data_IF_948848271661
#
_entry.id   IF_948848271661
#
_cell.length_a   1.000
_cell.length_b   1.000
_cell.length_c   1.000
_cell.angle_alpha   90.00
_cell.angle_beta   90.00
_cell.angle_gamma   90.00
#
_symmetry.space_group_name_H-M   'P 1'
#
loop_
_entity.id
_entity.type
_entity.pdbx_description
1 polymer ?
#
# COMPACT_ATOMS: atom_id res chain seq x y z
N UNK A 1 -26.90 1.77 10.57
CA UNK A 1 -25.14 1.90 9.63
C UNK A 1 -25.42 3.43 9.38
N UNK A 2 -24.33 4.26 10.19
CA UNK A 2 -23.89 5.59 9.66
C UNK A 2 -23.96 5.78 8.60
N UNK A 3 -24.44 6.89 7.45
CA UNK A 3 -24.09 7.14 6.12
C UNK A 3 -23.09 7.27 6.09
N UNK A 4 -22.03 6.95 5.59
CA UNK A 4 -20.55 7.45 5.39
C UNK A 4 -20.84 8.61 4.29
N UNK A 5 -19.59 9.81 4.95
CA UNK A 5 -19.04 11.23 3.61
C UNK A 5 -18.79 10.28 2.79
N UNK A 6 -18.76 10.82 1.08
CA UNK A 6 -17.99 10.83 0.18
C UNK A 6 -16.95 10.35 0.02
N UNK A 7 -16.16 11.18 0.68
CA UNK A 7 -15.11 10.76 1.06
C UNK A 7 -13.72 9.96 1.43
N UNK A 8 -15.10 9.28 2.84
CA UNK A 8 -14.88 8.09 2.99
C UNK A 8 -14.70 7.26 2.54
N UNK A 9 -16.12 7.09 1.33
CA UNK A 9 -16.19 5.85 0.69
C UNK A 9 -15.18 5.85 -0.59
N UNK A 10 -14.99 6.72 -0.94
CA UNK A 10 -14.01 6.76 -2.08
C UNK A 10 -12.58 6.17 -1.02
N UNK A 11 -12.43 6.56 -0.04
CA UNK A 11 -10.89 5.85 0.60
C UNK A 11 -10.67 4.49 0.70
N UNK A 12 -11.97 4.22 1.15
CA UNK A 12 -12.15 2.52 1.33
C UNK A 12 -12.20 2.23 0.19
N UNK A 13 -12.77 2.58 -0.67
CA UNK A 13 -12.74 1.75 -2.22
C UNK A 13 -11.61 1.40 -2.54
N UNK A 14 -10.79 2.81 -2.81
CA UNK A 14 -9.28 3.10 -3.23
C UNK A 14 -8.46 2.50 -2.53
N UNK A 15 -8.36 1.90 -1.07
CA UNK A 15 -7.86 1.16 0.22
C UNK A 15 -7.81 -0.30 -0.13
N UNK A 16 -9.13 -0.56 -0.74
CA UNK A 16 -9.49 -1.82 -1.47
C UNK A 16 -9.26 -2.58 -2.54
N UNK A 17 -9.12 -1.54 -3.25
CA UNK A 17 -8.03 -1.26 -4.93
C UNK A 17 -6.74 -1.76 -4.55
N UNK A 18 -6.54 -1.07 -3.62
CA UNK A 18 -4.70 -1.43 -3.53
C UNK A 18 -4.61 -2.79 -2.74
N UNK A 19 -5.29 -3.71 -2.36
CA UNK A 19 -5.25 -5.05 -1.70
C UNK A 19 -5.43 -4.77 -0.20
N UNK A 20 -5.06 -3.57 0.05
CA UNK A 20 -5.74 -3.61 2.24
C UNK A 20 -6.82 -4.62 2.05
N UNK A 21 -6.10 -5.60 3.60
CA UNK A 21 -7.83 -5.96 3.86
C UNK A 21 -8.72 -4.85 4.64
N UNK A 22 -9.90 -5.49 4.53
CA UNK A 22 -10.92 -5.11 5.44
C UNK A 22 -10.54 -3.88 6.69
N UNK A 23 -10.06 -5.18 7.94
CA UNK A 23 -9.53 -4.55 9.36
C UNK A 23 -8.34 -3.52 8.89
N UNK A 24 -7.52 -3.94 8.14
CA UNK A 24 -6.56 -2.32 8.09
C UNK A 24 -6.85 -1.42 7.46
N UNK A 25 -8.41 -1.04 6.25
CA UNK A 25 -8.74 0.19 6.02
C UNK A 25 -9.82 0.40 7.03
N UNK A 26 -10.43 -0.30 8.10
CA UNK A 26 -10.83 0.45 9.24
C UNK A 26 -10.49 1.16 10.47
N UNK A 27 -8.81 0.03 10.72
CA UNK A 27 -7.27 1.02 11.72
C UNK A 27 -7.44 2.46 10.47
N UNK A 28 -7.23 2.25 9.21
CA UNK A 28 -7.05 3.44 8.30
C UNK A 28 -7.79 4.29 8.40
N UNK A 29 -9.02 4.19 8.42
CA UNK A 29 -10.32 5.40 8.38
C UNK A 29 -10.07 5.44 9.57
N UNK A 30 -10.33 4.72 10.60
CA UNK A 30 -10.59 5.49 12.25
C UNK A 30 -9.18 6.35 12.88
N UNK A 31 -7.96 6.25 11.92
CA UNK A 31 -6.68 7.52 12.38
C UNK A 31 -6.62 8.24 11.01
N UNK A 32 -7.28 8.39 10.22
CA UNK A 32 -7.54 9.73 8.40
C UNK A 32 -8.72 10.28 9.28
N UNK A 33 -9.99 9.60 9.88
CA UNK A 33 -10.78 10.44 9.42
C UNK A 33 -11.78 10.20 10.97
N UNK A 34 -11.00 9.72 12.02
CA UNK A 34 -11.33 9.82 13.46
C UNK A 34 -12.76 9.19 13.54
N UNK A 35 -13.21 8.18 12.48
CA UNK A 35 -14.32 7.57 12.28
C UNK A 35 -14.06 6.10 13.21
N UNK A 36 -15.41 5.53 13.41
CA UNK A 36 -15.05 3.82 13.80
C UNK A 36 -16.12 3.43 13.13
N UNK A 37 -15.60 2.33 12.38
CA UNK A 37 -16.66 1.58 11.42
C UNK A 37 -16.37 -0.24 11.19
N UNK A 38 -17.27 -0.59 10.73
CA UNK A 38 -17.36 -2.01 11.02
C UNK A 38 -16.74 -2.59 10.15
N UNK A 39 -15.80 -3.76 9.98
CA UNK A 39 -15.48 -4.77 9.16
C UNK A 39 -16.45 -4.85 7.92
N UNK A 40 -17.44 -5.29 8.45
CA UNK A 40 -18.60 -5.76 7.60
C UNK A 40 -19.03 -5.12 6.64
N UNK A 41 -19.25 -3.49 7.13
CA UNK A 41 -19.52 -2.64 6.26
C UNK A 41 -18.66 -1.95 5.13
N UNK A 42 -16.89 -1.77 5.93
CA UNK A 42 -15.76 -2.07 4.78
C UNK A 42 -15.90 -3.13 3.71
N UNK A 43 -16.38 -3.92 3.65
CA UNK A 43 -16.26 -5.62 2.94
C UNK A 43 -17.87 -5.33 2.02
N UNK A 44 -18.55 -4.46 2.30
CA UNK A 44 -19.33 -3.83 1.25
C UNK A 44 -19.29 -3.15 -0.04
N UNK A 45 -17.96 -2.66 0.03
CA UNK A 45 -17.53 -1.50 -0.55
C UNK A 45 -16.43 -2.33 -2.15
N UNK A 46 -16.17 -3.40 -1.65
CA UNK A 46 -15.56 -4.37 -2.24
C UNK A 46 -16.18 -5.23 -3.62
N UNK A 47 -16.00 -4.68 -4.92
CA UNK A 47 -16.95 -5.32 -5.97
C UNK A 47 -16.92 -6.91 -6.36
N UNK A 48 -15.75 -7.70 -5.41
CA UNK A 48 -15.29 -8.79 -5.76
C UNK A 48 -16.15 -9.97 -4.95
N UNK A 49 -16.77 -9.06 -4.03
CA UNK A 49 -17.92 -9.93 -2.84
C UNK A 49 -19.02 -9.65 -3.27
N UNK A 50 -19.50 -10.97 -2.56
CA UNK A 50 -20.95 -10.65 -3.08
C UNK A 50 -22.00 -9.63 -1.94
N UNK A 51 -21.17 -9.21 -0.75
CA UNK A 51 -21.90 -8.36 -0.61
C UNK A 51 -21.78 -6.71 -0.61
N UNK A 52 -21.29 -6.56 -2.11
CA UNK A 52 -21.50 -5.53 -2.91
C UNK A 52 -22.35 -4.88 -3.50
N UNK A 53 -24.18 -5.67 -3.36
CA UNK A 53 -25.21 -5.97 -3.84
C UNK A 53 -25.38 -4.61 -4.31
N UNK A 54 -25.32 -3.85 -2.93
CA UNK A 54 -25.70 -1.74 -2.81
C UNK A 54 -24.86 -1.07 -3.35
N UNK A 55 -23.77 -1.76 -4.14
CA UNK A 55 -22.71 -0.38 -4.55
C UNK A 55 -23.16 0.18 -5.82
N UNK A 56 -23.26 1.24 -5.72
CA UNK A 56 -23.40 2.37 -6.66
C UNK A 56 -22.10 1.97 -7.73
N UNK A 57 -22.64 2.27 -9.35
CA UNK A 57 -21.64 1.79 -10.27
C UNK A 57 -20.34 2.56 -10.53
N UNK A 58 -20.65 4.32 -9.83
CA UNK A 58 -19.49 4.70 -10.22
C UNK A 58 -18.48 4.17 -9.30
N UNK A 59 -18.35 3.58 -7.58
CA UNK A 59 -17.68 3.30 -6.81
C UNK A 59 -16.75 2.02 -7.70
N UNK A 60 -17.68 1.14 -8.24
CA UNK A 60 -17.70 -0.03 -8.96
C UNK A 60 -16.41 0.51 -9.77
N UNK A 61 -16.37 1.44 -10.97
CA UNK A 61 -16.02 2.02 -11.39
C UNK A 61 -14.57 2.34 -11.10
N UNK A 62 -14.56 3.14 -9.94
CA UNK A 62 -13.27 3.62 -9.28
C UNK A 62 -12.40 2.58 -8.82
N UNK A 63 -13.17 0.98 -8.15
CA UNK A 63 -12.64 0.16 -8.00
C UNK A 63 -11.21 -0.20 -8.46
N UNK A 64 -12.26 -0.62 -9.74
CA UNK A 64 -11.46 -1.15 -11.00
C UNK A 64 -10.49 -0.67 -12.03
N UNK A 65 -10.88 0.92 -12.04
CA UNK A 65 -9.73 1.62 -12.53
C UNK A 65 -8.77 1.63 -10.98
N UNK A 66 -8.73 1.81 -10.39
CA UNK A 66 -7.86 2.19 -9.49
C UNK A 66 -6.91 0.82 -8.79
N UNK A 67 -7.45 -0.42 -9.06
CA UNK A 67 -7.26 -1.97 -8.70
C UNK A 67 -5.65 -1.81 -10.72
N UNK A 68 -6.33 -1.30 -11.25
CA UNK A 68 -5.68 -1.83 -12.58
C UNK A 68 -4.69 -0.80 -12.54
N UNK A 69 -4.40 0.45 -12.44
CA UNK A 69 -3.62 1.49 -11.87
C UNK A 69 -1.84 0.54 -11.03
N UNK A 70 -2.91 0.81 -9.78
CA UNK A 70 -2.00 -0.21 -8.78
C UNK A 70 -1.07 -1.56 -9.70
N UNK A 71 -1.78 -2.06 -10.87
CA UNK A 71 -1.36 -3.56 -11.34
C UNK A 71 -0.17 -2.92 -12.14
N UNK A 72 -0.49 -1.44 -12.97
CA UNK A 72 -0.15 -1.63 -13.79
C UNK A 72 1.42 -0.05 -13.50
N UNK A 73 0.68 0.29 -12.76
CA UNK A 73 1.81 1.51 -12.16
C UNK A 73 3.31 0.71 -11.07
N UNK A 74 3.86 -0.06 -11.49
CA UNK A 74 4.87 -0.69 -10.66
C UNK A 74 6.15 0.38 -10.34
N UNK A 75 6.37 1.22 -11.60
CA UNK A 75 7.17 2.47 -11.68
C UNK A 75 6.67 3.61 -10.48
N UNK A 76 5.15 3.78 -9.78
CA UNK A 76 5.43 4.64 -8.77
C UNK A 76 5.50 4.03 -6.88
N UNK A 77 6.03 2.41 -7.37
CA UNK A 77 6.50 1.84 -5.97
C UNK A 77 8.12 2.28 -5.45
N UNK A 78 7.91 2.84 -4.57
CA UNK A 78 9.44 3.86 -4.15
C UNK A 78 10.56 2.53 -4.60
N UNK A 79 10.23 1.53 -4.11
CA UNK A 79 11.27 0.65 -4.53
C UNK A 79 11.14 0.22 -5.53
N UNK A 80 10.60 0.26 -6.61
CA UNK A 80 11.14 -0.12 -7.97
C UNK A 80 12.47 0.88 -8.59
N UNK A 81 12.30 2.27 -7.81
CA UNK A 81 13.48 3.31 -7.96
C UNK A 81 14.75 2.51 -7.69
N UNK A 82 15.93 3.02 -7.96
CA UNK A 82 16.92 2.38 -7.38
C UNK A 82 17.43 3.46 -6.55
N UNK A 83 17.61 4.48 -6.37
CA UNK A 83 18.02 5.04 -5.42
C UNK A 83 17.64 5.39 -4.60
N UNK A 84 15.73 5.07 -4.36
CA UNK A 84 15.29 5.26 -3.35
C UNK A 84 15.80 3.77 -2.50
N UNK A 85 15.87 2.55 -3.15
CA UNK A 85 15.96 1.42 -2.57
C UNK A 85 17.46 1.33 -1.65
N UNK A 86 18.73 2.19 -2.45
CA UNK A 86 19.73 2.05 -1.82
C UNK A 86 19.84 3.02 -0.61
N UNK A 87 18.73 4.22 -0.82
CA UNK A 87 18.79 5.17 0.64
C UNK A 87 18.20 4.38 1.53
N UNK A 88 17.27 3.69 1.35
CA UNK A 88 16.78 2.36 2.58
C UNK A 88 17.68 1.76 3.15
N UNK A 89 18.50 1.04 2.55
CA UNK A 89 19.90 -0.37 2.32
C UNK A 89 20.75 0.67 3.40
N UNK A 90 21.22 2.15 3.13
CA UNK A 90 22.04 2.97 3.58
C UNK A 90 21.45 3.49 5.41
N UNK A 91 20.21 3.51 5.16
CA UNK A 91 19.59 4.00 6.76
C UNK A 91 19.41 2.94 7.52
N UNK A 92 19.05 1.33 7.19
CA UNK A 92 19.29 0.39 7.76
C UNK A 92 20.48 -0.33 8.13
N UNK A 93 21.36 0.18 7.16
CA UNK A 93 22.94 0.09 7.86
C UNK A 93 23.64 0.84 9.04
N UNK A 94 23.10 2.37 8.82
CA UNK A 94 23.51 3.05 9.99
C UNK A 94 23.01 3.05 11.05
N UNK A 95 21.77 2.01 11.34
CA UNK A 95 21.00 1.52 12.90
C UNK A 95 22.23 1.10 13.66
N UNK A 96 22.44 1.37 14.62
CA UNK A 96 23.45 0.80 15.86
C UNK A 96 23.06 -0.59 16.01
N UNK A 97 21.43 -0.48 16.20
CA UNK A 97 20.77 -1.56 16.37
C UNK A 97 20.84 -3.16 15.37
N UNK A 98 21.83 -2.49 14.35
CA UNK A 98 21.35 -3.77 13.54
C UNK A 98 22.86 -5.11 13.38
N UNK A 99 22.49 -5.95 13.89
CA UNK A 99 23.56 -7.12 14.28
C UNK A 99 24.51 -7.45 12.61
N UNK A 100 26.05 -7.85 13.31
CA UNK A 100 26.46 -8.12 12.11
C UNK A 100 26.25 -9.02 10.56
N UNK A 101 25.67 -10.01 11.03
CA UNK A 101 25.38 -11.04 10.17
C UNK A 101 24.18 -9.91 8.80
N UNK A 102 23.13 -9.06 9.52
CA UNK A 102 22.45 -8.04 8.84
C UNK A 102 23.55 -7.32 7.81
N UNK A 103 24.13 -6.43 8.70
CA UNK A 103 25.04 -5.58 8.01
C UNK A 103 25.99 -6.37 6.57
N UNK A 104 26.44 -7.24 6.95
CA UNK A 104 27.05 -8.10 5.90
C UNK A 104 25.47 -8.65 4.49
N UNK A 105 24.62 -9.15 4.89
CA UNK A 105 23.90 -9.29 3.49
C UNK A 105 23.07 -7.54 3.26
N UNK A 106 22.88 -6.63 3.72
CA UNK A 106 22.91 -5.18 3.58
C UNK A 106 23.85 -4.96 2.72
N UNK A 107 25.30 -5.40 2.76
CA UNK A 107 26.65 -4.76 1.93
C UNK A 107 26.32 -5.83 0.65
N UNK A 108 25.80 -6.75 1.07
CA UNK A 108 25.74 -8.48 -0.31
C UNK A 108 24.39 -7.25 -1.50
N UNK A 109 23.24 -6.80 -0.74
CA UNK A 109 22.36 -6.27 -1.44
C UNK A 109 22.58 -5.03 -2.11
N UNK A 110 23.29 -4.18 -1.90
CA UNK A 110 24.03 -3.25 -1.62
C UNK A 110 24.74 -3.35 -3.06
N UNK A 111 25.88 -4.26 -2.45
CA UNK A 111 26.39 -4.74 -4.36
C UNK A 111 25.83 -5.02 -5.37
N UNK A 112 24.71 -5.84 -5.06
CA UNK A 112 24.26 -6.63 -6.48
C UNK A 112 23.41 -5.31 -6.98
N UNK A 113 22.55 -4.84 -6.36
CA UNK A 113 21.97 -3.41 -6.74
C UNK A 113 23.03 -2.33 -7.76
N UNK A 114 24.08 -2.26 -7.14
CA UNK A 114 25.29 -1.68 -7.76
C UNK A 114 26.06 -2.21 -9.24
N UNK A 115 25.55 -3.94 -9.73
CA UNK A 115 26.13 -4.46 -10.61
C UNK A 115 25.92 -3.48 -11.40
N UNK A 116 27.28 -3.28 -12.51
CA UNK A 116 27.34 -2.55 -13.56
C UNK A 116 27.71 -1.14 -13.35
N UNK A 117 27.78 -0.56 -12.10
CA UNK A 117 28.35 0.86 -12.16
C UNK A 117 29.52 0.29 -11.64
N UNK A 118 30.52 0.63 -12.30
CA UNK A 118 32.05 0.93 -11.87
C UNK A 118 32.18 1.94 -11.38
N UNK A 119 32.51 2.83 -10.44
CA UNK A 119 33.08 3.96 -9.82
C UNK A 119 33.94 3.94 -10.97
N UNK A 120 33.86 5.28 -12.16
CA UNK A 120 35.48 5.46 -12.98
C UNK A 120 36.78 5.83 -11.97
#
# INVERSE_FOLDING_TARGET
>A
MATLKEPVKIFIVQSLACFETPQQVVESVRLEFGIEIERQQVAAYDPTKATCRSMSKKLKDLFYKTRNDFRTNVFDIPLANKAVRLTELQKIYNDPKVNRILRTKLIRQVKDEMQGYELQ
#
